data_IF_744200797219
#
_entry.id   IF_744200797219
#
_cell.length_a   1.000
_cell.length_b   1.000
_cell.length_c   1.000
_cell.angle_alpha   90.00
_cell.angle_beta   90.00
_cell.angle_gamma   90.00
#
_symmetry.space_group_name_H-M   'P 1'
#
loop_
_entity.id
_entity.type
_entity.pdbx_description
1 polymer ?
#
# COMPACT_ATOMS: atom_id res chain seq x y z
N UNK A 1 12.48 12.90 -7.34
CA UNK A 1 11.93 13.79 -6.23
C UNK A 1 12.22 13.33 -4.92
N UNK A 2 12.22 12.11 -4.31
CA UNK A 2 12.00 11.48 -3.31
C UNK A 2 13.59 12.02 -2.80
N UNK A 3 14.63 12.00 -2.96
CA UNK A 3 15.92 12.16 -2.94
C UNK A 3 16.28 13.88 -2.50
N UNK A 4 15.63 14.06 -2.95
CA UNK A 4 15.53 15.82 -2.57
C UNK A 4 15.03 16.40 -1.33
N UNK A 5 13.99 15.31 -0.80
CA UNK A 5 13.56 16.03 0.77
C UNK A 5 13.78 15.73 1.94
N UNK A 6 15.35 14.80 1.36
CA UNK A 6 15.79 14.44 2.83
C UNK A 6 17.37 15.02 2.88
N UNK A 7 17.97 15.52 1.75
CA UNK A 7 19.54 16.32 2.06
C UNK A 7 20.58 15.48 2.09
N UNK A 8 20.25 13.99 2.01
CA UNK A 8 21.23 13.03 2.85
C UNK A 8 21.61 12.88 1.93
N UNK A 9 23.09 12.53 2.09
CA UNK A 9 23.65 11.68 1.03
C UNK A 9 23.72 10.11 1.49
N UNK A 10 23.63 9.41 0.76
CA UNK A 10 23.28 7.84 1.20
C UNK A 10 24.50 7.49 1.59
N UNK A 11 24.23 7.12 2.80
CA UNK A 11 25.49 6.29 3.46
C UNK A 11 26.18 4.91 2.98
N UNK A 12 27.26 5.25 2.39
CA UNK A 12 27.80 3.69 1.50
C UNK A 12 28.25 2.78 2.62
N UNK A 13 28.49 1.43 2.74
CA UNK A 13 28.53 0.84 4.13
C UNK A 13 29.23 -0.33 2.93
N UNK A 14 30.86 -0.56 3.08
CA UNK A 14 31.81 -1.47 2.50
C UNK A 14 32.00 -2.38 3.27
N UNK A 15 31.47 -3.63 2.69
CA UNK A 15 31.82 -4.82 3.76
C UNK A 15 32.80 -5.96 2.62
N UNK A 16 33.79 -5.92 2.83
CA UNK A 16 34.80 -6.72 2.61
C UNK A 16 35.59 -7.90 2.69
N UNK A 17 34.82 -8.05 4.36
CA UNK A 17 35.17 -9.43 4.66
C UNK A 17 33.86 -9.65 5.66
N UNK A 18 33.67 -11.02 5.49
CA UNK A 18 32.48 -11.32 6.39
C UNK A 18 33.21 -12.77 7.12
N UNK A 19 32.56 -12.52 8.87
CA UNK A 19 32.60 -13.77 9.43
C UNK A 19 31.18 -14.33 9.71
N UNK A 20 31.07 -15.07 9.52
CA UNK A 20 29.73 -15.89 9.28
C UNK A 20 29.56 -17.40 10.55
N UNK A 21 28.68 -17.79 10.67
CA UNK A 21 28.81 -18.79 11.20
C UNK A 21 27.87 -19.75 10.25
N UNK A 22 28.58 -20.96 9.86
CA UNK A 22 27.87 -22.26 8.98
C UNK A 22 27.76 -23.15 9.99
N UNK A 23 26.11 -23.54 9.77
CA UNK A 23 25.58 -24.52 10.53
C UNK A 23 25.35 -25.77 10.39
N UNK A 24 25.89 -26.61 8.64
CA UNK A 24 26.83 -27.61 8.35
C UNK A 24 27.70 -27.49 8.82
N UNK A 25 28.81 -27.24 8.70
CA UNK A 25 29.97 -27.49 10.00
C UNK A 25 30.33 -27.46 10.79
N UNK A 26 28.84 -26.46 11.79
CA UNK A 26 29.52 -25.99 13.20
C UNK A 26 30.32 -25.11 13.46
N UNK A 27 30.88 -24.38 12.48
CA UNK A 27 32.15 -23.57 12.78
C UNK A 27 31.95 -22.32 12.32
N UNK A 28 32.62 -21.12 12.73
CA UNK A 28 32.45 -19.39 12.21
C UNK A 28 33.91 -19.82 11.31
N UNK A 29 33.08 -19.33 9.99
CA UNK A 29 33.53 -19.45 8.63
C UNK A 29 34.46 -17.79 8.47
N UNK A 30 35.35 -17.70 8.16
CA UNK A 30 36.17 -16.01 7.10
C UNK A 30 36.08 -16.84 5.90
N UNK A 31 35.25 -14.97 5.47
CA UNK A 31 35.55 -15.27 3.43
C UNK A 31 35.96 -13.70 3.28
N UNK A 32 36.21 -13.89 2.62
CA UNK A 32 36.78 -12.52 1.37
C UNK A 32 35.37 -12.36 -0.27
N UNK A 33 35.14 -13.71 -0.24
CA UNK A 33 34.75 -13.79 -1.71
C UNK A 33 33.57 -12.79 -1.71
N UNK A 34 33.47 -11.96 -2.76
CA UNK A 34 32.27 -10.73 -2.90
C UNK A 34 31.12 -11.58 -3.39
N UNK A 35 30.65 -12.72 -3.95
CA UNK A 35 29.83 -13.34 -4.22
C UNK A 35 28.69 -13.92 -3.09
N UNK A 36 29.92 -14.38 -2.06
CA UNK A 36 29.64 -15.50 -1.02
C UNK A 36 29.05 -13.67 0.05
N UNK A 37 29.52 -13.12 0.33
CA UNK A 37 29.60 -11.61 0.93
C UNK A 37 28.04 -11.26 0.58
N UNK A 38 28.23 -11.26 -0.89
CA UNK A 38 26.62 -10.74 -0.93
C UNK A 38 25.28 -11.12 -0.71
N UNK A 39 25.67 -12.31 -0.93
CA UNK A 39 24.30 -13.67 -0.39
C UNK A 39 24.08 -13.99 0.96
N UNK A 40 25.31 -13.94 1.84
CA UNK A 40 25.17 -14.01 3.16
C UNK A 40 24.33 -12.28 3.70
N UNK A 41 24.71 -10.98 2.79
CA UNK A 41 24.18 -10.07 3.07
C UNK A 41 23.31 -9.79 3.19
N UNK A 42 22.64 -9.72 1.66
CA UNK A 42 21.19 -10.21 1.39
C UNK A 42 20.34 -11.05 2.27
N UNK A 43 20.94 -12.70 2.66
CA UNK A 43 20.10 -13.04 3.78
C UNK A 43 19.64 -12.57 5.03
N UNK A 44 20.88 -12.19 5.61
CA UNK A 44 21.19 -11.29 6.60
C UNK A 44 19.74 -10.03 6.63
N UNK A 45 19.59 -9.09 5.53
CA UNK A 45 19.03 -8.10 5.44
C UNK A 45 17.24 -8.27 5.03
N UNK A 46 17.24 -9.21 4.27
CA UNK A 46 16.01 -9.90 4.38
C UNK A 46 15.04 -10.86 5.46
N UNK A 47 16.05 -11.13 6.39
CA UNK A 47 15.62 -11.93 7.59
C UNK A 47 15.62 -10.43 8.73
N UNK A 48 15.80 -9.28 8.72
CA UNK A 48 16.14 -8.34 9.54
C UNK A 48 17.45 -8.74 10.56
N UNK A 49 18.04 -9.34 10.38
CA UNK A 49 19.54 -9.84 11.16
C UNK A 49 18.83 -11.52 11.51
N UNK A 50 17.63 -11.68 11.93
CA UNK A 50 17.11 -12.84 12.59
C UNK A 50 17.49 -14.61 12.01
N UNK A 51 17.82 -15.25 13.29
CA UNK A 51 17.85 -16.67 12.97
C UNK A 51 17.13 -16.95 12.06
N UNK A 52 16.55 -18.30 11.31
CA UNK A 52 15.53 -19.17 11.12
C UNK A 52 14.76 -19.98 12.22
N UNK A 53 15.26 -19.85 13.35
CA UNK A 53 14.37 -20.28 14.49
C UNK A 53 14.01 -18.98 14.93
N UNK A 54 14.35 -17.87 15.31
CA UNK A 54 13.55 -16.83 15.69
C UNK A 54 12.68 -16.33 14.97
N UNK A 55 12.73 -16.16 13.35
CA UNK A 55 11.94 -15.71 12.48
C UNK A 55 10.60 -17.29 12.96
N UNK A 56 10.48 -18.07 12.92
CA UNK A 56 9.69 -19.38 13.03
C UNK A 56 9.35 -18.95 14.41
N UNK A 57 9.92 -18.44 15.44
CA UNK A 57 8.90 -18.31 16.68
C UNK A 57 8.78 -17.18 16.82
N UNK A 58 8.58 -15.91 15.49
CA UNK A 58 7.63 -15.13 15.45
C UNK A 58 6.64 -15.09 16.25
N UNK A 59 6.09 -14.19 17.55
CA UNK A 59 4.63 -14.11 17.92
C UNK A 59 3.56 -13.74 16.69
N UNK A 60 2.72 -14.74 16.51
CA UNK A 60 1.80 -14.32 15.36
C UNK A 60 0.28 -13.27 16.15
N UNK A 61 0.41 -11.94 15.63
CA UNK A 61 -0.73 -11.35 16.57
C UNK A 61 -2.09 -12.06 15.77
N UNK A 62 -2.96 -12.32 16.57
CA UNK A 62 -4.46 -12.82 16.25
C UNK A 62 -5.43 -12.39 16.47
N UNK A 63 -5.08 -11.22 17.99
CA UNK A 63 -5.95 -10.26 18.05
C UNK A 63 -5.65 -9.43 18.61
N UNK A 64 -6.06 -8.45 19.14
CA UNK A 64 -5.45 -7.02 20.11
C UNK A 64 -5.29 -7.31 20.83
N UNK A 65 -5.41 -8.55 21.81
CA UNK A 65 -5.14 -8.60 22.92
C UNK A 65 -3.51 -9.26 23.03
N UNK A 66 -3.18 -9.62 21.94
CA UNK A 66 -1.90 -10.28 21.49
C UNK A 66 -1.03 -8.92 21.56
N UNK A 67 -1.43 -7.62 21.13
CA UNK A 67 -0.89 -6.64 21.12
C UNK A 67 0.36 -5.84 22.72
N UNK A 68 0.97 -5.30 22.63
CA UNK A 68 1.82 -4.74 23.94
C UNK A 68 0.94 -4.02 24.10
N UNK A 69 0.42 -3.98 25.52
CA UNK A 69 -0.64 -2.35 26.35
C UNK A 69 -0.68 -1.21 25.70
N UNK A 70 0.76 -0.70 25.21
CA UNK A 70 0.84 0.51 24.79
C UNK A 70 0.30 1.28 23.69
N UNK A 71 -0.07 0.08 22.49
CA UNK A 71 -0.50 -0.37 21.50
C UNK A 71 -1.89 -0.60 21.42
N UNK A 72 -2.51 -1.32 21.89
CA UNK A 72 -4.04 -1.87 21.91
C UNK A 72 -5.15 -0.83 22.03
N UNK A 73 -4.62 0.63 22.60
CA UNK A 73 -5.44 1.41 22.29
C UNK A 73 -5.29 2.54 20.57
N UNK A 74 -4.97 2.16 20.37
CA UNK A 74 -4.60 2.62 19.02
C UNK A 74 -4.75 1.56 18.18
N UNK A 75 -4.96 0.68 18.33
CA UNK A 75 -5.34 -0.36 17.11
C UNK A 75 -6.22 -1.06 17.23
N UNK A 76 -7.46 -0.72 18.32
CA UNK A 76 -8.72 -1.26 19.13
C UNK A 76 -9.69 -0.86 17.57
N UNK A 77 -10.36 -1.59 17.24
CA UNK A 77 -11.27 -1.16 16.49
C UNK A 77 -12.24 -0.15 16.73
N UNK A 78 -12.71 0.84 15.80
CA UNK A 78 -13.30 2.11 15.85
C UNK A 78 -14.86 1.57 16.03
N UNK A 79 -15.01 1.46 17.29
CA UNK A 79 -16.78 0.78 17.53
C UNK A 79 -17.89 2.06 17.46
N UNK A 80 -17.44 2.84 16.25
CA UNK A 80 -17.98 4.17 15.99
C UNK A 80 -19.35 3.32 15.08
N UNK A 81 -20.41 2.91 15.85
CA UNK A 81 -21.57 1.96 14.92
C UNK A 81 -22.83 3.32 14.38
N UNK A 82 -22.40 4.57 14.68
CA UNK A 82 -22.87 5.83 13.71
C UNK A 82 -22.02 6.18 12.10
N UNK A 83 -20.76 5.09 12.50
CA UNK A 83 -19.85 5.94 10.83
C UNK A 83 -20.59 5.98 9.96
N UNK A 84 -21.52 6.12 9.64
CA UNK A 84 -22.39 7.03 8.21
C UNK A 84 -21.33 6.61 7.56
N UNK A 85 -20.32 7.25 6.99
CA UNK A 85 -19.21 6.80 6.06
C UNK A 85 -18.31 5.89 5.79
N UNK A 86 -18.78 5.19 6.87
CA UNK A 86 -18.15 3.91 6.28
C UNK A 86 -19.40 2.77 5.62
N UNK A 87 -20.19 3.13 6.33
CA UNK A 87 -21.73 2.49 5.31
C UNK A 87 -21.81 3.00 4.42
N UNK A 88 -21.29 4.26 3.93
CA UNK A 88 -21.80 4.81 2.53
C UNK A 88 -19.95 4.33 1.49
N UNK A 89 -19.53 3.49 1.68
CA UNK A 89 -18.83 3.29 1.32
C UNK A 89 -19.43 1.88 0.46
N UNK A 90 -19.70 1.01 1.23
CA UNK A 90 -20.23 -0.33 1.49
C UNK A 90 -21.67 -0.26 0.33
N UNK A 91 -22.30 1.19 0.21
CA UNK A 91 -23.34 1.52 -0.60
C UNK A 91 -23.28 1.96 -1.76
N UNK A 92 -23.86 1.13 -3.04
CA UNK A 92 -23.87 1.47 -4.25
C UNK A 92 -24.21 3.01 -4.41
N UNK A 93 -23.48 4.01 -4.88
CA UNK A 93 -24.37 5.29 -4.99
C UNK A 93 -25.06 5.38 -6.12
N UNK A 94 -26.38 6.52 -5.80
CA UNK A 94 -27.28 7.03 -6.22
C UNK A 94 -27.09 8.13 -7.75
N UNK A 95 -28.09 8.08 -8.51
CA UNK A 95 -27.97 9.30 -9.48
C UNK A 95 -28.09 9.82 -9.06
N UNK A 96 -28.70 10.29 -7.87
CA UNK A 96 -28.45 11.80 -7.99
C UNK A 96 -26.86 12.33 -7.03
N UNK A 97 -26.30 11.19 -6.32
CA UNK A 97 -24.90 12.00 -6.01
C UNK A 97 -24.59 11.83 -7.18
N UNK A 98 -24.45 11.54 -8.08
CA UNK A 98 -23.35 11.43 -9.60
C UNK A 98 -24.05 12.75 -10.35
N UNK A 99 -24.99 12.60 -10.54
CA UNK A 99 -25.85 14.54 -10.70
C UNK A 99 -25.46 15.77 -9.70
N UNK A 100 -25.41 15.74 -8.89
CA UNK A 100 -24.88 16.23 -8.30
C UNK A 100 -23.12 16.66 -8.08
N UNK A 101 -22.10 15.50 -8.23
CA UNK A 101 -21.01 15.69 -8.51
C UNK A 101 -20.81 16.20 -9.80
N UNK A 102 -21.68 15.41 -11.21
CA UNK A 102 -21.38 15.99 -12.52
C UNK A 102 -21.70 17.43 -12.53
N UNK A 103 -22.52 18.21 -11.64
CA UNK A 103 -22.60 19.58 -11.87
C UNK A 103 -21.89 20.17 -11.19
N UNK A 104 -21.19 19.85 -10.21
CA UNK A 104 -20.27 20.86 -9.29
C UNK A 104 -18.75 20.85 -9.93
N UNK A 105 -18.85 20.09 -11.14
CA UNK A 105 -17.72 20.04 -11.82
C UNK A 105 -16.98 21.44 -12.68
N UNK A 106 -16.10 22.22 -12.40
CA UNK A 106 -15.92 23.66 -12.46
C UNK A 106 -15.78 23.59 -13.91
N UNK A 107 -15.77 24.90 -14.14
CA UNK A 107 -16.03 25.13 -15.71
C UNK A 107 -14.39 25.77 -16.15
N UNK A 108 -14.48 25.69 -17.71
CA UNK A 108 -12.70 26.16 -18.13
C UNK A 108 -11.63 25.77 -17.43
N UNK A 109 -11.83 24.15 -17.41
CA UNK A 109 -10.51 23.57 -17.02
C UNK A 109 -9.79 23.02 -18.39
N UNK A 110 -8.56 23.43 -17.95
CA UNK A 110 -7.92 22.43 -19.14
C UNK A 110 -8.44 21.00 -19.26
N UNK A 111 -8.97 20.27 -20.44
CA UNK A 111 -8.93 19.16 -21.06
C UNK A 111 -7.59 18.15 -20.77
N UNK A 112 -7.61 16.86 -20.22
CA UNK A 112 -6.36 15.78 -20.26
C UNK A 112 -6.31 15.03 -21.44
N UNK A 113 -5.46 14.51 -21.42
CA UNK A 113 -4.33 13.35 -22.51
C UNK A 113 -5.86 13.37 -23.66
N UNK A 114 -7.16 12.29 -23.46
CA UNK A 114 -8.43 12.56 -23.87
C UNK A 114 -9.20 13.53 -25.01
N UNK A 115 -8.38 14.93 -24.53
CA UNK A 115 -9.25 16.11 -25.04
C UNK A 115 -10.47 16.24 -24.35
N UNK A 116 -11.28 15.39 -23.56
CA UNK A 116 -12.65 15.91 -23.06
C UNK A 116 -12.81 17.07 -21.67
N UNK A 117 -13.34 17.79 -22.18
CA UNK A 117 -13.89 18.52 -21.31
C UNK A 117 -14.76 18.40 -20.21
N UNK A 118 -14.73 19.01 -18.90
CA UNK A 118 -15.99 18.74 -17.86
C UNK A 118 -16.92 19.16 -18.37
N UNK A 119 -16.87 20.58 -19.09
CA UNK A 119 -18.27 20.73 -19.82
C UNK A 119 -19.16 19.58 -21.34
N UNK A 120 -17.83 19.08 -21.64
CA UNK A 120 -18.39 17.92 -22.39
C UNK A 120 -19.29 16.71 -21.34
N UNK A 121 -18.72 16.70 -20.37
CA UNK A 121 -19.41 15.51 -19.41
C UNK A 121 -20.83 16.53 -18.34
N UNK A 122 -20.52 17.61 -18.81
CA UNK A 122 -21.85 18.13 -18.02
C UNK A 122 -22.93 17.90 -19.41
N UNK A 123 -23.00 17.75 -20.59
CA UNK A 123 -23.67 18.15 -21.63
C UNK A 123 -23.72 16.14 -22.21
N UNK A 124 -23.15 15.49 -21.62
CA UNK A 124 -23.56 13.96 -21.56
C UNK A 124 -25.33 13.69 -21.35
N UNK A 125 -25.01 12.65 -22.19
CA UNK A 125 -26.90 12.16 -22.53
C UNK A 125 -27.12 11.54 -21.02
N UNK A 126 -28.00 11.07 -20.50
CA UNK A 126 -28.80 10.45 -19.66
C UNK A 126 -28.33 8.81 -19.41
N UNK A 127 -28.65 8.25 -20.53
CA UNK A 127 -27.61 6.94 -20.89
C UNK A 127 -26.34 6.51 -20.58
N UNK A 128 -25.48 7.80 -20.84
CA UNK A 128 -23.61 7.99 -20.52
C UNK A 128 -24.15 7.73 -18.92
N UNK A 129 -24.87 8.95 -17.98
CA UNK A 129 -24.52 8.94 -16.91
C UNK A 129 -24.93 7.33 -16.27
N UNK A 130 -26.42 7.04 -16.66
CA UNK A 130 -26.58 5.84 -15.99
C UNK A 130 -25.20 4.71 -16.26
N UNK A 131 -24.64 4.41 -17.52
CA UNK A 131 -23.44 3.84 -17.56
C UNK A 131 -22.79 4.22 -16.99
N UNK A 132 -21.93 5.16 -16.52
CA UNK A 132 -21.44 5.67 -15.76
C UNK A 132 -21.49 5.22 -14.20
N UNK A 133 -23.09 4.86 -14.04
CA UNK A 133 -23.43 4.31 -12.49
C UNK A 133 -23.05 3.32 -12.37
N UNK A 134 -23.22 2.25 -13.29
CA UNK A 134 -23.49 0.81 -13.11
C UNK A 134 -21.88 0.49 -13.31
N UNK A 135 -21.25 1.48 -13.64
CA UNK A 135 -19.70 0.85 -14.18
C UNK A 135 -18.79 0.99 -12.74
N UNK A 136 -18.96 2.06 -12.29
CA UNK A 136 -18.35 2.94 -10.96
C UNK A 136 -18.83 1.94 -9.68
N UNK A 137 -20.05 1.51 -9.70
CA UNK A 137 -20.59 0.30 -8.63
C UNK A 137 -20.57 -0.95 -9.02
N UNK A 138 -20.01 -1.29 -9.92
CA UNK A 138 -19.63 -2.74 -10.56
C UNK A 138 -18.08 -2.47 -9.63
N UNK A 139 -17.04 -1.58 -9.84
CA UNK A 139 -15.63 -1.95 -9.17
C UNK A 139 -15.96 -1.92 -8.07
N UNK A 140 -16.87 -0.87 -7.06
CA UNK A 140 -16.81 -1.51 -6.18
C UNK A 140 -17.40 -2.59 -5.37
N UNK A 141 -18.11 -3.16 -6.33
CA UNK A 141 -18.90 -4.56 -5.52
C UNK A 141 -17.36 -5.78 -5.96
N UNK A 142 -16.64 -5.58 -7.22
CA UNK A 142 -15.76 -6.65 -7.61
C UNK A 142 -14.36 -6.34 -6.61
N UNK A 143 -13.86 -5.10 -6.35
CA UNK A 143 -12.57 -4.64 -6.46
C UNK A 143 -11.55 -4.79 -7.33
N UNK A 144 -12.02 -4.79 -8.50
CA UNK A 144 -11.45 -5.20 -9.66
C UNK A 144 -10.66 -3.56 -10.06
N UNK A 145 -10.05 -3.06 -9.76
CA UNK A 145 -9.08 -1.74 -10.73
C UNK A 145 -9.14 -2.35 -11.49
N UNK A 146 -9.30 -1.05 -12.70
CA UNK A 146 -8.12 -1.22 -13.81
C UNK A 146 -6.78 -1.13 -13.67
N UNK A 147 -6.10 -2.32 -14.13
CA UNK A 147 -4.76 -2.21 -14.10
C UNK A 147 -3.86 -1.24 -15.15
N UNK A 148 -2.93 -0.57 -15.58
CA UNK A 148 -2.74 0.26 -16.55
C UNK A 148 -1.30 -0.80 -16.80
#
# INVERSE_FOLDING_TARGET
>A
MINSILDRKPQRITLDRLHYYDQHTNQFQFTNNPHIIAEHTNLHFQRLGKSLNEINDVKTYKSIHDLPLYWRSTYEPINNRNCKHMKSLLEDFSSEELSQVISSLPNNKAAGISGITYEDIKHTHQDFREYIKQFFNYIMQVQIYSRD
#
